data_IF_528628268927
#
_entry.id   IF_528628268927
#
_cell.length_a   1.000
_cell.length_b   1.000
_cell.length_c   1.000
_cell.angle_alpha   90.00
_cell.angle_beta   90.00
_cell.angle_gamma   90.00
#
_symmetry.space_group_name_H-M   'P 1'
#
loop_
_entity.id
_entity.type
_entity.pdbx_description
1 polymer ?
#
# COMPACT_ATOMS: atom_id res chain seq x y z
N UNK A 1 38.67 16.00 26.86
CA UNK A 1 37.91 14.74 27.63
C UNK A 1 36.59 15.30 28.50
N UNK A 2 35.54 15.69 28.03
CA UNK A 2 34.61 15.55 28.73
C UNK A 2 34.01 14.55 29.78
N UNK A 3 33.81 14.15 30.52
CA UNK A 3 33.32 12.97 31.49
C UNK A 3 31.87 13.10 31.53
N UNK A 4 31.31 12.64 30.68
CA UNK A 4 29.30 12.29 30.57
C UNK A 4 29.76 12.28 31.70
N UNK A 5 28.83 12.86 33.05
CA UNK A 5 27.72 12.34 34.31
C UNK A 5 26.97 11.31 33.86
N UNK A 6 25.82 10.42 34.74
CA UNK A 6 24.75 9.50 34.14
C UNK A 6 23.96 10.26 34.33
N UNK A 7 22.88 9.95 33.98
CA UNK A 7 21.43 10.60 34.57
C UNK A 7 20.45 9.38 35.33
N UNK A 8 20.47 9.80 36.96
CA UNK A 8 19.84 8.68 37.72
C UNK A 8 18.84 8.95 37.82
N UNK A 9 17.82 8.33 37.91
CA UNK A 9 16.39 8.34 37.89
C UNK A 9 16.03 7.58 39.38
N UNK A 10 15.68 7.96 40.24
CA UNK A 10 15.21 7.84 41.57
C UNK A 10 13.72 7.62 41.69
N UNK A 11 13.31 5.93 41.29
CA UNK A 11 11.93 5.78 41.84
C UNK A 11 11.81 5.12 43.42
N UNK A 12 10.98 5.88 44.22
CA UNK A 12 11.18 5.30 45.28
C UNK A 12 10.09 4.34 45.86
N UNK A 13 10.12 3.01 46.05
CA UNK A 13 9.23 2.39 46.14
C UNK A 13 9.75 1.27 47.63
N UNK A 14 9.03 1.90 49.04
CA UNK A 14 8.42 1.39 49.86
C UNK A 14 9.34 1.76 50.99
N UNK A 15 8.07 1.86 52.37
CA UNK A 15 8.14 2.10 53.76
C UNK A 15 8.94 1.01 54.74
N UNK A 16 9.86 0.48 54.43
CA UNK A 16 10.64 0.01 55.61
C UNK A 16 12.04 0.70 55.81
N UNK A 17 12.44 0.79 57.11
CA UNK A 17 13.22 1.67 57.72
C UNK A 17 14.74 1.05 57.95
N UNK A 18 14.90 -0.42 57.22
CA UNK A 18 16.15 -1.40 57.64
C UNK A 18 17.01 -1.68 56.64
N UNK A 19 16.20 -0.86 55.21
CA UNK A 19 16.99 -1.94 54.04
C UNK A 19 16.66 -0.70 52.77
N UNK A 20 17.05 0.25 53.20
CA UNK A 20 17.43 1.58 52.33
C UNK A 20 18.91 0.83 50.96
N UNK A 21 18.53 0.32 50.42
CA UNK A 21 19.00 -0.31 48.88
C UNK A 21 17.78 0.23 48.11
N UNK A 22 18.49 1.91 47.69
CA UNK A 22 17.52 2.40 46.84
C UNK A 22 17.93 1.84 45.22
N UNK A 23 17.08 0.92 44.81
CA UNK A 23 17.12 0.62 43.66
C UNK A 23 17.32 1.55 42.54
N UNK A 24 18.80 1.86 42.52
CA UNK A 24 18.84 2.83 41.40
C UNK A 24 18.94 2.48 40.17
N UNK A 25 18.10 2.57 39.04
CA UNK A 25 18.05 1.84 37.76
C UNK A 25 18.91 3.12 37.50
N UNK A 26 20.62 2.10 37.03
CA UNK A 26 21.18 3.44 36.12
C UNK A 26 20.74 3.33 34.92
N UNK A 27 20.56 3.56 33.38
CA UNK A 27 20.80 4.12 32.34
C UNK A 27 21.85 4.14 31.55
N UNK A 28 22.89 3.42 30.89
CA UNK A 28 23.88 3.74 30.67
C UNK A 28 23.12 4.09 29.36
N UNK A 29 24.07 5.90 29.06
CA UNK A 29 23.76 6.59 27.77
C UNK A 29 24.09 5.33 26.19
N UNK A 30 24.61 4.31 26.31
CA UNK A 30 24.55 2.79 25.74
C UNK A 30 23.78 2.35 25.26
N UNK A 31 22.97 2.11 26.47
CA UNK A 31 21.63 1.45 26.32
C UNK A 31 20.40 2.18 26.05
N UNK A 32 20.53 3.41 26.20
CA UNK A 32 19.27 4.29 26.04
C UNK A 32 19.45 4.52 24.32
N UNK A 33 20.42 4.53 23.81
CA UNK A 33 21.13 4.29 22.65
C UNK A 33 20.72 3.23 21.73
N UNK A 34 21.07 2.09 22.15
CA UNK A 34 20.53 0.88 21.73
C UNK A 34 18.62 0.62 21.87
N UNK A 35 18.13 1.21 23.10
CA UNK A 35 16.63 1.07 22.56
C UNK A 35 15.84 1.98 21.84
N UNK A 36 16.36 3.21 21.77
CA UNK A 36 15.82 4.18 20.59
C UNK A 36 16.11 3.68 19.22
N UNK A 37 17.20 3.31 19.11
CA UNK A 37 18.04 2.34 17.90
C UNK A 37 17.10 1.01 17.45
N UNK A 38 16.75 0.18 18.29
CA UNK A 38 15.74 -0.81 17.91
C UNK A 38 14.49 -0.36 18.12
N UNK A 39 13.92 0.54 18.33
CA UNK A 39 12.34 1.18 18.27
C UNK A 39 12.82 2.09 16.59
N UNK A 40 13.31 2.81 16.58
CA UNK A 40 13.29 3.51 15.47
C UNK A 40 13.56 3.32 14.16
N UNK A 41 14.10 2.67 13.83
CA UNK A 41 14.35 2.18 12.45
C UNK A 41 13.57 0.88 12.16
N UNK A 42 12.99 0.10 12.99
CA UNK A 42 12.13 -0.80 12.62
C UNK A 42 10.25 -0.09 12.40
N UNK A 43 9.92 0.68 13.13
CA UNK A 43 9.09 1.51 13.39
C UNK A 43 9.08 2.42 11.52
N UNK A 44 10.32 3.17 11.10
CA UNK A 44 10.71 3.68 9.95
C UNK A 44 9.77 2.51 8.57
N UNK A 45 10.41 1.61 8.63
CA UNK A 45 10.07 0.99 8.07
C UNK A 45 8.30 0.12 7.72
N UNK A 46 8.02 0.06 9.15
CA UNK A 46 6.28 -0.03 8.92
C UNK A 46 5.67 1.16 8.77
N UNK A 47 5.96 2.30 9.12
CA UNK A 47 5.26 3.78 8.65
C UNK A 47 5.73 3.54 7.50
N UNK A 48 6.84 3.71 6.63
CA UNK A 48 6.75 3.73 5.19
C UNK A 48 5.99 2.61 4.20
N UNK A 49 5.49 1.53 5.13
CA UNK A 49 4.84 0.93 4.70
C UNK A 49 3.33 0.98 4.72
N UNK A 50 3.12 1.60 6.01
CA UNK A 50 1.26 2.31 6.32
C UNK A 50 0.80 3.39 5.13
N UNK A 51 1.84 4.50 5.02
CA UNK A 51 1.18 5.72 4.22
C UNK A 51 1.45 5.15 2.72
N UNK A 52 1.75 4.02 2.46
CA UNK A 52 1.19 3.96 0.68
C UNK A 52 0.46 2.61 0.39
N UNK A 53 0.48 1.74 1.69
CA UNK A 53 -0.72 0.66 1.38
C UNK A 53 -1.96 1.40 1.27
N UNK A 54 -2.98 0.73 0.32
CA UNK A 54 -4.29 1.67 0.09
C UNK A 54 -5.26 1.23 1.12
N UNK A 55 -5.45 0.31 1.89
CA UNK A 55 -6.31 0.49 3.22
C UNK A 55 -5.75 1.34 4.29
N UNK A 56 -4.57 1.13 4.60
CA UNK A 56 -3.96 2.02 6.23
C UNK A 56 -3.19 3.60 5.56
N UNK A 57 -3.40 3.62 4.29
CA UNK A 57 -2.84 4.86 3.73
C UNK A 57 -3.71 5.88 2.88
N UNK A 58 -4.80 5.33 3.32
CA UNK A 58 -6.11 6.19 2.55
C UNK A 58 -6.23 7.53 3.81
N UNK A 59 -6.71 8.83 2.66
CA UNK A 59 -7.06 9.72 3.18
C UNK A 59 -7.85 10.57 4.44
N UNK A 60 -9.01 9.20 4.41
CA UNK A 60 -9.82 9.30 5.43
C UNK A 60 -9.23 8.63 7.23
N UNK A 61 -7.92 7.97 6.87
CA UNK A 61 -7.30 7.58 8.22
C UNK A 61 -6.48 8.77 8.92
N UNK A 62 -6.63 9.51 10.13
CA UNK A 62 -5.88 10.48 10.59
C UNK A 62 -4.13 9.65 10.78
N UNK A 63 -3.58 10.73 10.60
CA UNK A 63 -2.16 10.66 10.80
C UNK A 63 -1.21 10.03 11.70
N UNK A 64 -2.26 9.97 13.16
CA UNK A 64 -1.97 9.62 13.99
C UNK A 64 -2.48 8.03 14.57
N UNK A 65 -3.45 8.07 13.74
CA UNK A 65 -3.95 7.00 13.69
C UNK A 65 -2.71 5.60 13.17
N UNK A 66 -2.46 6.04 11.54
CA UNK A 66 -1.32 5.59 11.44
C UNK A 66 0.15 5.21 11.74
N UNK A 67 0.48 6.70 12.62
CA UNK A 67 1.63 6.43 13.64
C UNK A 67 1.63 5.78 15.02
N UNK A 68 -0.06 5.95 15.80
CA UNK A 68 0.01 4.72 16.75
C UNK A 68 -0.12 3.78 16.26
N UNK A 69 -0.68 2.81 15.15
CA UNK A 69 -0.78 1.52 14.79
C UNK A 69 0.48 0.96 14.82
N UNK A 70 1.56 1.93 13.80
CA UNK A 70 2.75 1.88 13.15
C UNK A 70 3.69 1.50 14.65
N UNK A 71 3.84 2.54 16.09
CA UNK A 71 4.30 2.38 17.32
C UNK A 71 3.52 0.92 17.81
N UNK A 72 2.73 0.68 18.08
CA UNK A 72 2.22 -0.71 17.85
C UNK A 72 2.68 -2.07 17.19
N UNK A 73 2.46 -2.26 16.53
CA UNK A 73 3.19 -2.91 15.81
C UNK A 73 4.86 -3.22 16.12
N UNK A 74 5.48 -1.86 15.80
CA UNK A 74 6.96 -1.82 16.50
C UNK A 74 6.95 -2.86 17.31
N UNK A 75 6.22 -2.60 18.81
CA UNK A 75 6.60 -2.53 20.01
C UNK A 75 6.09 -4.61 20.14
N UNK A 76 5.29 -5.13 19.29
CA UNK A 76 5.46 -6.30 19.15
C UNK A 76 6.28 -7.05 18.20
N UNK A 77 6.81 -6.34 17.40
CA UNK A 77 7.91 -6.87 16.20
C UNK A 77 9.44 -6.62 16.79
N UNK A 78 10.01 -5.33 17.20
CA UNK A 78 10.75 -5.15 18.03
C UNK A 78 11.47 -6.53 18.73
N UNK A 79 11.11 -6.97 19.85
CA UNK A 79 11.66 -8.23 20.55
C UNK A 79 12.02 -9.72 19.62
N UNK A 80 11.42 -9.52 18.63
CA UNK A 80 11.75 -10.27 17.86
C UNK A 80 12.76 -10.42 16.30
N UNK A 81 13.52 -9.12 16.55
CA UNK A 81 14.53 -8.70 15.23
C UNK A 81 15.53 -9.28 15.62
N UNK A 82 16.40 -9.21 14.38
CA UNK A 82 17.57 -9.71 14.89
C UNK A 82 18.99 -8.21 15.21
N UNK A 83 20.17 -8.80 16.07
CA UNK A 83 20.96 -8.00 16.55
C UNK A 83 21.13 -6.45 15.53
N UNK A 84 20.65 -4.88 16.62
CA UNK A 84 20.70 -3.85 15.72
C UNK A 84 22.18 -3.44 15.56
N UNK A 85 22.75 -3.07 14.09
CA UNK A 85 24.17 -2.77 13.79
C UNK A 85 24.49 -1.79 15.28
N UNK A 86 25.32 -1.63 15.87
CA UNK A 86 25.99 -0.72 17.05
C UNK A 86 26.19 0.51 16.73
N UNK A 87 25.30 1.55 15.30
CA UNK A 87 25.36 2.94 15.03
C UNK A 87 24.85 3.51 15.61
N UNK A 88 25.39 4.93 16.06
CA UNK A 88 24.44 5.53 16.78
C UNK A 88 23.48 6.31 15.50
N UNK A 89 22.04 7.01 15.94
CA UNK A 89 21.01 7.00 15.50
C UNK A 89 21.67 9.11 14.84
N UNK A 90 22.28 9.51 15.66
CA UNK A 90 22.55 10.79 15.35
C UNK A 90 24.05 10.99 14.35
N UNK A 91 25.00 9.69 13.71
CA UNK A 91 25.71 9.40 13.07
C UNK A 91 24.85 9.34 11.36
N UNK A 92 25.64 10.21 10.74
CA UNK A 92 25.55 10.11 8.66
C UNK A 92 25.09 8.78 8.63
N UNK A 93 25.93 7.72 9.32
CA UNK A 93 25.47 6.02 9.01
C UNK A 93 24.35 6.13 9.54
N UNK A 94 23.68 6.20 10.43
CA UNK A 94 22.14 5.97 11.23
C UNK A 94 20.93 6.44 10.35
N UNK A 95 21.35 8.35 10.05
CA UNK A 95 20.41 8.81 9.17
C UNK A 95 20.51 7.87 7.71
N UNK A 96 21.49 7.32 7.01
CA UNK A 96 21.08 6.55 6.19
C UNK A 96 20.57 5.62 6.10
N UNK A 97 20.56 4.57 7.28
CA UNK A 97 20.01 3.37 7.72
C UNK A 97 18.41 3.80 7.55
N UNK A 98 17.66 5.26 8.13
CA UNK A 98 16.71 5.83 8.25
C UNK A 98 15.90 5.60 7.03
N UNK A 99 16.59 6.42 6.36
CA UNK A 99 16.00 6.49 4.56
C UNK A 99 15.68 5.34 4.31
N UNK A 100 16.95 4.33 4.31
CA UNK A 100 16.68 2.40 3.60
C UNK A 100 15.28 2.04 4.34
N UNK A 101 15.52 2.00 5.57
CA UNK A 101 14.38 1.40 6.29
C UNK A 101 12.97 1.67 5.60
N UNK A 102 12.93 3.38 5.33
CA UNK A 102 11.62 4.06 5.28
C UNK A 102 11.28 3.57 3.20
N UNK A 103 12.40 3.75 2.60
CA UNK A 103 12.22 2.91 1.30
C UNK A 103 11.98 1.73 1.19
N UNK A 104 12.10 0.56 2.21
CA UNK A 104 11.98 -0.88 2.07
C UNK A 104 10.58 -0.63 2.44
N UNK A 105 9.98 -0.34 3.22
CA UNK A 105 8.49 -0.24 4.21
C UNK A 105 7.91 0.74 2.71
N UNK A 106 8.50 1.63 1.78
CA UNK A 106 7.59 2.19 1.14
C UNK A 106 7.59 1.16 -0.21
N UNK A 107 8.80 0.30 -0.75
CA UNK A 107 8.59 -0.35 -1.87
C UNK A 107 7.62 -1.63 -1.83
N UNK A 108 7.70 -2.30 -0.52
CA UNK A 108 6.52 -2.95 -0.40
C UNK A 108 4.80 -2.67 -0.25
N UNK A 109 4.84 -1.39 0.45
CA UNK A 109 3.65 -1.03 0.49
C UNK A 109 3.32 -0.25 -1.06
N UNK A 110 3.61 -0.09 -2.04
CA UNK A 110 3.76 0.47 -3.66
C UNK A 110 3.02 -0.49 -4.57
N UNK A 111 4.06 -1.88 -4.37
CA UNK A 111 3.39 -3.30 -5.09
C UNK A 111 1.97 -3.20 -4.74
N UNK A 112 1.89 -3.10 -3.51
CA UNK A 112 0.29 -3.45 -2.94
C UNK A 112 -0.55 -2.48 -3.97
N UNK A 113 -0.17 -1.25 -3.62
CA UNK A 113 -1.03 0.25 -3.96
C UNK A 113 -0.87 0.27 -5.76
N UNK A 114 0.36 -0.83 -6.74
CA UNK A 114 -0.12 -0.80 -8.41
C UNK A 114 -1.22 -1.53 -8.42
N UNK A 115 -1.39 -2.98 -7.71
CA UNK A 115 -2.29 -4.14 -7.65
C UNK A 115 -3.90 -3.17 -7.34
N UNK A 116 -4.03 -2.45 -6.58
CA UNK A 116 -5.52 -1.67 -6.19
C UNK A 116 -5.48 -0.30 -7.62
N UNK A 117 -4.33 -0.31 -7.68
CA UNK A 117 -4.40 0.77 -8.84
C UNK A 117 -4.52 0.19 -10.53
N UNK A 118 -4.25 -0.91 -10.53
CA UNK A 118 -4.50 -1.94 -12.14
C UNK A 118 -6.13 -2.00 -12.08
N UNK A 119 -7.05 -2.42 -10.74
CA UNK A 119 -8.45 -2.29 -10.87
C UNK A 119 -9.03 -1.00 -10.64
N UNK A 120 -8.74 -0.09 -10.68
CA UNK A 120 -8.96 1.74 -10.29
C UNK A 120 -9.04 1.55 -12.07
N UNK A 121 -7.91 1.27 -12.69
CA UNK A 121 -7.84 1.38 -14.20
C UNK A 121 -8.67 0.50 -15.00
N UNK A 122 -9.07 -0.57 -14.39
CA UNK A 122 -10.15 -1.36 -15.29
C UNK A 122 -11.48 -0.84 -15.34
N UNK A 123 -11.74 0.06 -13.93
CA UNK A 123 -13.36 0.18 -13.58
C UNK A 123 -13.55 1.98 -14.55
N UNK A 124 -12.00 2.44 -14.61
CA UNK A 124 -11.63 3.84 -15.56
C UNK A 124 -11.97 3.36 -16.83
N UNK A 125 -11.67 2.44 -17.43
CA UNK A 125 -11.41 2.26 -19.10
C UNK A 125 -12.66 1.83 -18.66
N UNK A 126 -13.76 0.89 -18.18
CA UNK A 126 -14.51 0.39 -18.14
C UNK A 126 -16.01 1.68 -18.07
N UNK A 127 -15.71 2.47 -17.45
CA UNK A 127 -16.46 3.19 -16.78
C UNK A 127 -16.37 4.69 -18.28
N UNK A 128 -15.33 4.93 -18.87
CA UNK A 128 -15.43 5.22 -20.52
C UNK A 128 -15.95 4.90 -21.67
N UNK A 129 -15.74 3.35 -21.62
CA UNK A 129 -16.46 2.67 -22.87
C UNK A 129 -18.10 2.77 -22.48
N UNK A 130 -18.53 2.79 -21.41
CA UNK A 130 -19.88 3.20 -21.03
C UNK A 130 -20.76 4.85 -21.20
N UNK A 131 -19.53 5.35 -21.81
CA UNK A 131 -19.87 6.86 -22.03
C UNK A 131 -19.85 7.62 -20.52
N UNK A 132 -19.78 6.99 -19.46
CA UNK A 132 -19.65 7.90 -18.09
C UNK A 132 -18.84 9.13 -17.63
N UNK A 133 -17.68 9.15 -19.08
CA UNK A 133 -16.77 10.51 -19.20
C UNK A 133 -17.66 11.64 -20.03
N UNK A 134 -18.44 11.23 -20.31
CA UNK A 134 -19.44 12.74 -20.87
C UNK A 134 -19.86 13.57 -19.81
N UNK A 135 -20.07 12.61 -18.35
CA UNK A 135 -20.45 13.71 -17.41
C UNK A 135 -19.35 14.94 -17.31
N UNK A 136 -18.03 14.97 -17.59
CA UNK A 136 -17.19 15.81 -17.43
C UNK A 136 -17.27 16.51 -18.19
N UNK A 137 -17.54 16.66 -19.18
CA UNK A 137 -18.22 17.32 -20.00
C UNK A 137 -19.08 18.92 -20.03
N UNK A 138 -20.08 18.74 -19.01
CA UNK A 138 -21.06 18.97 -18.22
C UNK A 138 -20.72 19.75 -17.45
N UNK A 139 -19.59 19.22 -16.14
CA UNK A 139 -19.42 19.69 -15.10
C UNK A 139 -17.69 19.64 -15.31
N UNK A 140 -16.71 20.39 -15.71
CA UNK A 140 -15.39 20.70 -15.60
C UNK A 140 -14.69 20.86 -14.20
N UNK A 141 -15.84 21.20 -13.27
CA UNK A 141 -14.76 21.04 -12.14
C UNK A 141 -14.98 19.71 -11.14
N UNK A 142 -15.55 18.77 -12.09
CA UNK A 142 -15.54 17.51 -11.73
C UNK A 142 -14.66 16.67 -12.54
N UNK A 143 -14.39 17.26 -13.53
CA UNK A 143 -13.10 16.68 -14.58
C UNK A 143 -11.81 15.98 -13.73
N UNK A 144 -11.48 16.58 -12.78
CA UNK A 144 -10.21 15.55 -12.10
C UNK A 144 -10.70 14.62 -10.93
N UNK A 145 -12.24 14.23 -10.96
CA UNK A 145 -12.53 13.07 -9.89
C UNK A 145 -12.62 11.63 -10.51
N UNK A 146 -12.08 10.90 -10.13
CA UNK A 146 -12.35 8.96 -10.71
C UNK A 146 -13.71 8.46 -11.08
N UNK A 147 -13.71 8.27 -12.17
CA UNK A 147 -15.05 7.80 -12.52
C UNK A 147 -15.56 6.84 -11.25
N UNK A 148 -17.46 6.80 -11.19
CA UNK A 148 -17.91 6.18 -10.59
C UNK A 148 -17.90 4.48 -10.20
N UNK A 149 -17.36 4.41 -11.44
CA UNK A 149 -17.37 2.67 -11.83
C UNK A 149 -15.64 2.21 -11.08
N UNK A 150 -15.12 3.05 -11.59
CA UNK A 150 -13.24 3.00 -10.74
C UNK A 150 -13.60 2.87 -8.84
N UNK A 151 -14.17 3.91 -8.25
CA UNK A 151 -14.24 4.09 -7.15
C UNK A 151 -15.02 2.25 -6.72
N UNK A 152 -15.94 2.01 -7.50
CA UNK A 152 -16.95 0.91 -7.03
C UNK A 152 -16.02 -0.58 -7.03
N UNK A 153 -15.09 -0.65 -8.10
CA UNK A 153 -13.93 -1.91 -8.15
C UNK A 153 -13.07 -1.29 -7.08
N UNK A 154 -12.79 -0.28 -6.94
CA UNK A 154 -11.54 -0.11 -5.75
C UNK A 154 -12.57 -0.75 -4.23
N UNK A 155 -13.71 -0.15 -4.16
CA UNK A 155 -14.36 -0.85 -2.92
C UNK A 155 -14.74 -2.01 -3.04
N UNK A 156 -14.98 -2.69 -4.02
CA UNK A 156 -14.57 -3.83 -4.39
C UNK A 156 -13.46 -4.48 -3.77
N UNK A 157 -12.40 -4.41 -4.34
CA UNK A 157 -11.11 -4.71 -3.81
C UNK A 157 -10.40 -5.08 -2.46
N UNK A 158 -10.91 -3.35 -1.85
CA UNK A 158 -10.83 -3.36 -0.78
C UNK A 158 -11.87 -4.25 0.19
N UNK A 159 -13.04 -4.53 0.11
CA UNK A 159 -13.88 -5.69 0.70
C UNK A 159 -12.64 -7.27 0.79
N UNK A 160 -12.86 -7.28 -0.80
CA UNK A 160 -11.62 -8.82 -1.23
C UNK A 160 -10.80 -9.07 -0.06
N UNK A 161 -10.23 -7.58 -0.23
CA UNK A 161 -8.37 -7.87 0.35
C UNK A 161 -8.94 -8.04 2.09
N UNK A 162 -9.95 -7.26 2.74
CA UNK A 162 -10.01 -8.01 3.98
C UNK A 162 -10.73 -9.36 4.11
N UNK A 163 -11.53 -9.04 3.20
CA UNK A 163 -12.16 -10.45 3.33
C UNK A 163 -11.20 -11.91 3.25
N UNK A 164 -10.48 -11.36 2.66
CA UNK A 164 -9.07 -13.21 2.87
C UNK A 164 -7.90 -12.41 3.17
N UNK A 165 -8.04 -11.47 4.84
CA UNK A 165 -6.95 -11.18 5.23
C UNK A 165 -5.43 -11.16 4.91
N UNK A 166 -5.60 -10.33 3.83
CA UNK A 166 -4.30 -10.29 2.91
C UNK A 166 -3.29 -8.93 3.39
N UNK A 167 -4.67 -8.06 4.19
CA UNK A 167 -3.85 -6.89 5.48
C UNK A 167 -3.13 -7.44 6.31
N UNK A 168 -3.53 -9.15 6.97
CA UNK A 168 -2.37 -9.42 7.94
C UNK A 168 -1.29 -10.21 7.04
N UNK A 169 -1.40 -10.88 5.77
CA UNK A 169 -0.53 -11.49 4.95
C UNK A 169 0.78 -10.30 4.83
N UNK A 170 -0.04 -9.40 4.75
CA UNK A 170 1.19 -8.05 4.37
C UNK A 170 2.26 -8.12 4.90
N UNK A 171 1.20 -7.54 6.42
CA UNK A 171 1.68 -7.54 7.65
C UNK A 171 3.01 -8.38 8.17
N UNK A 172 2.53 -9.96 7.60
CA UNK A 172 3.70 -10.76 7.27
C UNK A 172 5.04 -10.85 6.77
N UNK A 173 4.50 -10.53 5.86
CA UNK A 173 5.91 -10.20 4.50
C UNK A 173 6.12 -8.81 5.24
N UNK A 174 5.83 -7.98 5.67
CA UNK A 174 6.49 -6.83 6.28
C UNK A 174 7.79 -7.10 8.01
N UNK A 175 6.90 -8.39 8.66
CA UNK A 175 8.03 -8.71 9.37
C UNK A 175 9.23 -9.87 8.80
N UNK A 176 8.99 -10.65 8.10
CA UNK A 176 9.92 -11.36 7.29
C UNK A 176 10.85 -10.29 6.76
N UNK A 177 10.65 -9.39 5.84
CA UNK A 177 11.66 -8.38 5.74
C UNK A 177 12.54 -8.19 6.38
N UNK A 178 12.35 -8.40 7.91
CA UNK A 178 13.84 -7.68 8.60
C UNK A 178 14.54 -8.75 9.06
N UNK A 179 14.33 -10.35 8.78
CA UNK A 179 14.88 -11.28 8.34
C UNK A 179 15.75 -11.71 7.54
N UNK A 180 14.99 -11.27 6.24
CA UNK A 180 15.22 -11.59 4.50
C UNK A 180 16.62 -10.32 4.31
N UNK A 181 16.04 -8.81 4.82
CA UNK A 181 16.68 -7.83 4.53
C UNK A 181 16.99 -7.35 5.55
N UNK A 182 17.93 -7.89 7.17
CA UNK A 182 18.56 -7.13 7.91
C UNK A 182 18.75 -5.43 8.16
N UNK A 183 18.64 -4.52 9.15
CA UNK A 183 18.98 -3.68 8.94
C UNK A 183 20.58 -3.67 9.20
N UNK A 184 21.03 -2.85 7.89
CA UNK A 184 22.37 -2.79 7.53
C UNK A 184 22.88 -1.85 6.99
N UNK A 185 24.14 -0.60 7.12
CA UNK A 185 24.21 0.34 7.02
C UNK A 185 24.99 0.29 5.00
N UNK A 186 24.36 -1.11 4.73
CA UNK A 186 25.24 -1.25 2.86
C UNK A 186 24.21 -0.96 2.56
N UNK A 187 24.29 0.01 1.56
CA UNK A 187 23.39 0.47 0.43
C UNK A 187 22.31 -1.28 -0.42
N UNK A 188 21.42 -0.62 -0.63
CA UNK A 188 20.07 -1.48 -1.21
C UNK A 188 20.71 -1.41 -2.79
N UNK A 189 20.43 -2.52 -3.28
CA UNK A 189 20.40 -3.06 -4.57
C UNK A 189 19.89 -1.96 -5.19
N UNK A 190 20.43 -1.24 -6.33
CA UNK A 190 20.00 -0.79 -7.70
C UNK A 190 18.84 -1.35 -8.26
N UNK A 191 18.93 -2.95 -9.10
CA UNK A 191 18.55 -3.52 -9.42
C UNK A 191 16.96 -3.89 -8.90
N UNK A 192 17.41 -3.68 -7.61
CA UNK A 192 16.23 -3.98 -6.76
C UNK A 192 15.19 -2.67 -6.70
N UNK A 193 15.48 -1.63 -7.13
CA UNK A 193 14.46 -0.46 -7.33
C UNK A 193 13.86 -0.28 -9.01
N UNK A 194 14.82 -0.43 -9.80
CA UNK A 194 14.53 -1.22 -11.11
C UNK A 194 12.91 -2.08 -11.07
N UNK A 195 13.27 -3.20 -10.45
CA UNK A 195 12.42 -4.24 -10.51
C UNK A 195 11.22 -3.18 -9.82
N UNK A 196 11.62 -2.42 -8.89
CA UNK A 196 9.84 -2.05 -7.70
C UNK A 196 9.25 -1.06 -8.95
N UNK A 197 9.89 -0.12 -9.87
CA UNK A 197 9.89 0.75 -10.72
C UNK A 197 9.05 0.33 -11.94
N UNK A 198 9.54 -1.05 -12.72
CA UNK A 198 9.08 -1.82 -13.50
C UNK A 198 7.94 -2.25 -13.47
N UNK A 199 7.52 -2.68 -11.99
CA UNK A 199 6.16 -3.44 -11.71
C UNK A 199 4.88 -2.43 -11.87
N UNK A 200 5.13 -1.08 -11.87
CA UNK A 200 4.33 0.10 -11.77
C UNK A 200 3.54 -0.43 -13.50
N UNK A 201 4.63 -0.87 -14.20
CA UNK A 201 3.94 -1.18 -15.52
C UNK A 201 2.48 -1.88 -15.84
N UNK A 202 2.49 -2.99 -14.69
CA UNK A 202 1.67 -4.07 -14.51
C UNK A 202 0.46 -3.35 -14.45
N UNK A 203 -0.12 -1.78 -13.92
CA UNK A 203 -1.43 -1.20 -13.95
C UNK A 203 -2.15 -1.62 -15.28
N UNK A 204 -1.57 -0.85 -16.44
CA UNK A 204 -2.17 -0.87 -17.64
C UNK A 204 -2.49 -2.11 -17.90
N UNK A 205 -1.38 -3.21 -17.63
CA UNK A 205 -1.43 -4.59 -18.80
C UNK A 205 -2.66 -5.28 -17.71
N UNK A 206 -2.46 -5.63 -16.54
CA UNK A 206 -3.50 -5.88 -15.67
C UNK A 206 -5.20 -5.46 -15.84
N UNK A 207 -4.83 -3.77 -15.82
CA UNK A 207 -6.17 -3.20 -16.11
C UNK A 207 -7.28 -3.11 -17.04
N UNK A 208 -6.43 -3.39 -18.41
CA UNK A 208 -7.14 -3.67 -19.84
C UNK A 208 -7.31 -5.21 -19.48
N UNK A 209 -6.67 -6.13 -18.85
CA UNK A 209 -6.86 -7.51 -19.16
C UNK A 209 -8.09 -7.74 -18.16
N UNK A 210 -8.30 -7.22 -16.91
CA UNK A 210 -9.45 -6.61 -16.28
C UNK A 210 -10.95 -6.24 -17.20
N UNK A 211 -10.60 -5.50 -17.66
CA UNK A 211 -11.72 -4.42 -18.40
C UNK A 211 -11.94 -5.35 -19.46
N UNK A 212 -11.10 -6.19 -20.20
CA UNK A 212 -11.29 -6.63 -21.53
C UNK A 212 -12.39 -7.53 -21.74
N UNK A 213 -13.47 -8.06 -20.93
CA UNK A 213 -14.53 -8.83 -21.58
C UNK A 213 -15.64 -8.22 -21.03
N UNK A 214 -15.85 -6.86 -20.23
CA UNK A 214 -16.82 -5.89 -20.67
C UNK A 214 -16.39 -4.95 -22.27
N UNK A 215 -15.35 -4.35 -22.22
CA UNK A 215 -14.67 -3.89 -23.25
C UNK A 215 -15.13 -4.45 -24.41
N UNK A 216 -15.07 -5.96 -24.47
CA UNK A 216 -15.69 -6.61 -25.80
C UNK A 216 -17.29 -6.61 -26.35
N UNK A 217 -17.90 -6.85 -25.23
CA UNK A 217 -19.23 -6.85 -25.25
C UNK A 217 -19.76 -5.05 -25.23
N UNK A 218 -19.24 -4.22 -25.08
CA UNK A 218 -19.59 -2.56 -25.47
C UNK A 218 -19.15 -2.42 -26.35
N UNK A 219 -18.10 -3.24 -26.79
CA UNK A 219 -17.65 -2.70 -28.64
C UNK A 219 -18.68 -2.90 -29.40
N UNK A 220 -19.43 -4.27 -29.25
CA UNK A 220 -20.51 -4.99 -29.88
C UNK A 220 -21.30 -4.09 -29.91
N UNK A 221 -21.85 -3.41 -29.07
CA UNK A 221 -22.55 -3.04 -28.69
C UNK A 221 -22.81 -0.91 -29.34
N UNK A 222 -21.81 -0.98 -29.21
CA UNK A 222 -21.32 0.17 -30.09
C UNK A 222 -21.47 0.28 -31.74
N UNK A 223 -20.79 -1.10 -32.39
CA UNK A 223 -21.03 -1.16 -33.50
C UNK A 223 -22.43 -1.77 -34.14
N UNK A 224 -22.95 -2.50 -33.09
CA UNK A 224 -24.68 -2.12 -33.36
C UNK A 224 -25.29 -0.93 -33.82
N UNK A 225 -24.99 0.15 -32.42
CA UNK A 225 -25.66 1.33 -32.86
C UNK A 225 -24.69 2.15 -33.75
N UNK A 226 -23.82 1.88 -34.56
CA UNK A 226 -23.14 3.01 -35.51
C UNK A 226 -24.01 1.95 -36.68
N UNK A 227 -23.95 0.79 -36.94
CA UNK A 227 -25.17 -0.05 -38.12
C UNK A 227 -25.93 0.82 -38.17
N UNK A 228 -27.11 0.68 -36.53
CA UNK A 228 -28.60 1.11 -36.86
C UNK A 228 -28.88 3.01 -37.05
N UNK A 229 -27.64 3.09 -36.82
CA UNK A 229 -27.69 4.94 -37.32
C UNK A 229 -27.16 5.60 -38.47
N UNK A 230 -27.19 4.61 -38.96
CA UNK A 230 -25.96 4.54 -40.51
C UNK A 230 -27.83 4.00 -41.23
N UNK A 231 -28.70 3.28 -40.86
CA UNK A 231 -29.73 2.30 -41.17
C UNK A 231 -30.79 3.89 -41.15
N UNK A 232 -30.82 4.57 -40.00
CA UNK A 232 -32.03 5.08 -39.36
C UNK A 232 -31.53 6.72 -39.29
N UNK A 233 -30.72 7.55 -40.06
CA UNK A 233 -30.16 8.84 -39.45
C UNK A 233 -30.97 9.61 -38.87
N UNK A 234 -32.36 9.66 -38.81
CA UNK A 234 -33.08 10.63 -38.40
C UNK A 234 -32.72 10.27 -36.52
N UNK A 235 -32.70 8.81 -35.71
CA UNK A 235 -32.36 8.54 -34.73
C UNK A 235 -31.07 9.71 -34.31
N UNK A 236 -31.07 10.66 -32.95
CA UNK A 236 -30.50 11.22 -32.12
C UNK A 236 -29.37 10.55 -31.62
N UNK A 237 -28.20 9.71 -31.73
CA UNK A 237 -27.46 8.51 -31.45
C UNK A 237 -26.87 9.67 -30.03
N UNK A 238 -26.55 10.56 -29.63
CA UNK A 238 -26.28 10.74 -28.80
C UNK A 238 -27.62 10.55 -27.61
N UNK A 239 -28.58 10.95 -27.86
CA UNK A 239 -29.89 10.30 -26.92
C UNK A 239 -30.34 9.56 -26.65
N UNK A 240 -29.72 8.23 -27.54
CA UNK A 240 -29.88 6.50 -27.52
C UNK A 240 -29.12 5.74 -27.56
N UNK A 241 -27.99 6.68 -27.91
CA UNK A 241 -26.74 5.96 -27.79
C UNK A 241 -26.43 5.58 -26.51
N UNK A 242 -26.17 6.73 -25.24
CA UNK A 242 -25.82 6.66 -24.26
C UNK A 242 -26.74 6.23 -23.30
N UNK A 243 -28.52 6.00 -23.17
CA UNK A 243 -28.92 4.92 -22.62
C UNK A 243 -28.53 3.64 -22.59
N UNK A 244 -28.30 3.32 -23.89
CA UNK A 244 -28.04 1.74 -24.33
C UNK A 244 -26.82 1.47 -23.67
N UNK A 245 -25.61 1.91 -24.39
CA UNK A 245 -24.81 1.59 -23.74
C UNK A 245 -24.09 2.02 -22.43
N UNK A 246 -25.16 2.34 -21.57
CA UNK A 246 -25.19 2.31 -20.11
C UNK A 246 -25.66 1.21 -19.44
N UNK A 247 -27.24 1.35 -20.41
CA UNK A 247 -27.96 -0.56 -19.61
C UNK A 247 -27.08 -1.47 -19.84
N UNK A 248 -26.62 -1.85 -21.31
CA UNK A 248 -25.80 -2.68 -21.28
C UNK A 248 -25.13 -3.05 -20.42
N UNK A 249 -24.09 -2.12 -20.46
CA UNK A 249 -22.76 -2.17 -19.26
C UNK A 249 -23.21 -2.47 -18.06
N UNK A 250 -24.49 -1.84 -17.41
CA UNK A 250 -24.60 -1.94 -16.16
C UNK A 250 -25.35 -3.89 -16.22
N UNK A 251 -26.31 -4.35 -16.88
CA UNK A 251 -26.43 -5.76 -16.81
C UNK A 251 -25.23 -6.38 -17.22
N UNK A 252 -23.96 -6.11 -17.83
CA UNK A 252 -23.00 -6.92 -18.12
C UNK A 252 -22.23 -7.24 -17.10
N UNK A 253 -22.29 -5.97 -16.23
CA UNK A 253 -21.13 -5.81 -15.28
C UNK A 253 -22.09 -6.27 -13.65
N UNK A 254 -23.30 -6.73 -13.89
CA UNK A 254 -24.21 -7.39 -12.87
C UNK A 254 -23.61 -9.21 -13.50
N UNK A 255 -23.99 -9.56 -13.95
CA UNK A 255 -23.47 -10.52 -14.81
C UNK A 255 -22.07 -11.37 -14.46
N UNK A 256 -21.35 -10.47 -14.80
CA UNK A 256 -19.69 -10.56 -14.57
C UNK A 256 -19.34 -10.39 -12.56
N UNK A 257 -20.24 -9.74 -12.33
CA UNK A 257 -19.69 -9.30 -10.79
C UNK A 257 -19.49 -10.60 -9.73
N UNK A 258 -19.70 -11.72 -10.08
CA UNK A 258 -19.65 -12.96 -9.34
C UNK A 258 -17.87 -13.44 -9.66
N UNK A 259 -17.43 -13.05 -11.35
CA UNK A 259 -16.34 -13.22 -11.37
C UNK A 259 -15.41 -12.70 -10.94
N UNK A 260 -15.38 -11.13 -10.37
CA UNK A 260 -14.35 -10.59 -10.28
C UNK A 260 -13.78 -10.67 -8.72
N UNK A 261 -14.61 -11.19 -8.04
CA UNK A 261 -14.08 -11.64 -6.50
C UNK A 261 -12.73 -12.49 -6.41
N UNK A 262 -13.14 -13.77 -7.49
CA UNK A 262 -11.86 -14.68 -7.35
C UNK A 262 -10.52 -14.09 -8.58
N UNK A 263 -11.23 -13.53 -8.88
CA UNK A 263 -9.87 -12.29 -10.03
C UNK A 263 -9.29 -11.24 -9.51
N UNK A 264 -10.00 -10.21 -7.96
CA UNK A 264 -8.91 -9.78 -7.33
C UNK A 264 -8.42 -10.24 -6.34
N UNK A 265 -8.76 -11.36 -5.16
CA UNK A 265 -8.51 -12.34 -4.52
C UNK A 265 -6.82 -12.86 -4.97
N UNK A 266 -7.22 -12.92 -6.64
CA UNK A 266 -5.72 -13.69 -7.18
C UNK A 266 -4.57 -12.90 -7.60
N UNK A 267 -5.16 -11.63 -7.71
CA UNK A 267 -4.40 -10.08 -7.92
C UNK A 267 -3.55 -9.17 -6.95
N UNK A 268 -4.36 -9.92 -5.30
CA UNK A 268 -4.13 -9.58 -4.39
C UNK A 268 -2.86 -10.30 -3.79
N UNK A 269 -3.15 -11.70 -4.14
CA UNK A 269 -2.07 -12.61 -3.97
C UNK A 269 -0.89 -12.55 -4.19
N UNK A 270 -0.83 -11.99 -5.77
CA UNK A 270 0.29 -11.90 -6.50
C UNK A 270 0.99 -10.73 -6.53
N UNK A 271 0.61 -9.81 -5.68
CA UNK A 271 0.80 -8.51 -5.24
C UNK A 271 1.25 -8.97 -3.58
N UNK A 272 0.95 -9.84 -3.07
CA UNK A 272 1.80 -10.19 -1.70
C UNK A 272 3.01 -10.86 -2.42
N UNK A 273 2.76 -11.85 -2.94
CA UNK A 273 3.72 -12.55 -3.30
C UNK A 273 5.27 -12.14 -4.42
N UNK A 274 4.70 -11.37 -5.10
CA UNK A 274 5.68 -9.91 -5.53
C UNK A 274 6.51 -9.15 -4.44
N UNK A 275 5.57 -8.58 -3.34
CA UNK A 275 6.08 -7.52 -2.21
C UNK A 275 7.33 -8.33 -1.42
N UNK A 276 7.62 -9.56 -1.25
CA UNK A 276 7.69 -10.51 -0.67
C UNK A 276 9.28 -10.80 -1.59
N UNK A 277 9.38 -11.10 -2.88
CA UNK A 277 10.41 -10.99 -4.11
C UNK A 277 10.83 -10.33 -4.39
N UNK A 278 10.50 -8.92 -4.18
CA UNK A 278 10.81 -7.39 -4.62
C UNK A 278 12.45 -7.23 -3.01
N UNK A 279 11.67 -7.70 -1.75
CA UNK A 279 12.74 -7.58 -0.56
C UNK A 279 14.01 -8.34 -0.89
N UNK A 280 13.73 -9.69 -1.55
CA UNK A 280 14.97 -10.29 -2.13
C UNK A 280 15.86 -9.78 -3.08
N UNK A 281 15.14 -9.03 -4.00
CA UNK A 281 15.85 -8.31 -5.10
C UNK A 281 16.91 -7.01 -4.50
N UNK A 282 16.04 -6.35 -3.44
CA UNK A 282 16.87 -5.23 -2.44
C UNK A 282 18.20 -5.44 -1.82
N UNK A 283 18.18 -6.69 -1.96
CA UNK A 283 19.51 -6.96 -0.84
C UNK A 283 20.57 -6.63 -1.36
N UNK A 284 21.68 -5.95 -1.19
CA UNK A 284 23.31 -5.94 -1.13
C UNK A 284 23.60 -6.82 -2.32
N UNK A 285 23.98 -7.13 -3.14
CA UNK A 285 25.25 -7.48 -3.52
C UNK A 285 26.80 -7.66 -2.85
#
# INVERSE_FOLDING_TARGET
>A
MRKKTPFHVAIFLSHDTSARQACMISFSDAQLNAWLIGFIWPLTRILGLLMVTPVFGHRAVPARVKIGLGIFITLIVSPTLPPMPGVGLGSWHGLFILVQQFLIGLAIGFIMRVVFAAVEAAGEIVGLQMGLGFASFFDPQSAGQTLVLSRFFNMLAVLVFLAVNAHLLLLGVLVDSFQSLPISPQPLSTAGFHNVAAFGTTVFAVGLQLALPLIAILLMTNLALGILTRSAPQLNIFAIGFPITLGVGLIVLDITLPYFAPQFEQLIQNGIKASAMVIQTLRPQ
#
